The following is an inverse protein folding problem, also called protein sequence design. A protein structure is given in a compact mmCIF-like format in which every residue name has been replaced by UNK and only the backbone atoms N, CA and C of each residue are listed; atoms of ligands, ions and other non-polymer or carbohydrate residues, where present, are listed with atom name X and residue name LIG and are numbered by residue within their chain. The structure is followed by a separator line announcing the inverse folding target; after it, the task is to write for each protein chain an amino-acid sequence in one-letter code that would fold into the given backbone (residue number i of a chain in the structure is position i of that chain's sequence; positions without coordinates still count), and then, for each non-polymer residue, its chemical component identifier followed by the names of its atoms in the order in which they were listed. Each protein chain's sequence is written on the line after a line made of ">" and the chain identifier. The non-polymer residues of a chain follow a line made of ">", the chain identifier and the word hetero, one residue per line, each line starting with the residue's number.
data_IF_476452492273
#
_entry.id   IF_476452492273
#
_cell.length_a   1.000
_cell.length_b   1.000
_cell.length_c   1.000
_cell.angle_alpha   90.00
_cell.angle_beta   90.00
_cell.angle_gamma   90.00
#
_symmetry.space_group_name_H-M   'P 1'
#
loop_
_entity.id
_entity.type
_entity.pdbx_description
1 polymer ?
#
# COMPACT_ATOMS: atom_id res chain seq x y z
N UNK A 1 10.22 11.10 29.17
CA UNK A 1 10.61 9.89 29.66
C UNK A 1 11.28 9.45 29.16
N UNK A 2 12.38 8.96 29.78
CA UNK A 2 13.54 8.00 29.35
C UNK A 2 13.38 6.63 29.76
N UNK A 3 12.87 6.10 28.60
CA UNK A 3 13.30 4.39 28.63
C UNK A 3 13.99 3.65 28.50
N UNK A 4 14.94 3.09 29.43
CA UNK A 4 15.97 2.43 29.75
C UNK A 4 15.52 0.89 29.19
N UNK A 5 16.74 0.75 28.19
CA UNK A 5 16.77 -0.16 26.87
C UNK A 5 17.89 -1.54 27.49
N UNK A 6 17.85 -1.32 28.45
CA UNK A 6 18.84 -2.45 29.00
C UNK A 6 18.74 -3.82 29.68
N UNK A 7 17.40 -4.34 29.95
CA UNK A 7 16.76 -5.22 30.40
C UNK A 7 15.73 -6.02 29.42
N UNK A 8 15.95 -6.75 28.47
CA UNK A 8 14.88 -7.51 28.43
C UNK A 8 13.96 -7.28 26.76
N UNK A 9 15.24 -6.70 25.82
CA UNK A 9 14.58 -6.95 24.36
C UNK A 9 13.52 -7.77 23.96
N UNK A 10 12.30 -6.96 23.81
CA UNK A 10 11.32 -6.83 23.04
C UNK A 10 11.97 -7.48 21.81
N UNK A 11 12.15 -8.31 21.10
CA UNK A 11 12.39 -8.11 19.32
C UNK A 11 11.30 -8.17 18.83
N UNK A 12 10.75 -6.44 18.58
CA UNK A 12 9.79 -6.21 17.73
C UNK A 12 9.78 -6.89 16.40
N UNK A 13 9.29 -7.82 16.19
CA UNK A 13 9.27 -8.31 14.63
C UNK A 13 9.45 -7.02 13.70
N UNK A 14 9.87 -7.02 12.50
CA UNK A 14 10.16 -6.35 11.53
C UNK A 14 9.00 -6.59 10.45
N UNK A 15 8.40 -5.68 9.95
CA UNK A 15 7.28 -5.43 8.79
C UNK A 15 8.09 -5.22 7.23
N UNK A 16 8.97 -3.74 7.59
CA UNK A 16 10.03 -3.23 6.29
C UNK A 16 11.10 -3.38 6.87
N UNK A 17 12.41 -3.40 6.06
CA UNK A 17 13.65 -3.41 6.09
C UNK A 17 14.15 -2.44 5.12
N UNK A 18 14.62 -1.52 4.93
CA UNK A 18 15.28 -0.90 3.80
C UNK A 18 17.08 -0.75 4.27
N UNK A 19 17.52 -1.18 3.84
CA UNK A 19 19.47 -0.87 4.38
C UNK A 19 19.91 -0.47 2.47
N UNK A 20 20.21 0.73 3.04
CA UNK A 20 21.34 1.38 1.91
C UNK A 20 20.50 1.73 0.79
N UNK A 21 19.48 1.76 0.39
CA UNK A 21 18.69 1.99 -0.57
C UNK A 21 18.96 3.03 -1.56
N UNK A 22 18.83 2.32 -2.69
CA UNK A 22 19.02 3.47 -3.88
C UNK A 22 18.48 3.13 -4.99
N UNK A 23 17.75 4.03 -5.17
CA UNK A 23 17.03 4.24 -6.63
C UNK A 23 16.64 5.39 -7.88
N UNK A 24 17.09 4.92 -9.08
CA UNK A 24 17.03 5.76 -10.32
C UNK A 24 16.34 5.48 -11.03
N UNK A 25 15.64 5.86 -11.48
CA UNK A 25 14.63 6.51 -12.56
C UNK A 25 15.17 6.45 -13.92
N UNK A 26 15.66 5.54 -14.47
CA UNK A 26 16.17 6.01 -16.36
C UNK A 26 14.33 6.88 -16.76
N UNK A 27 15.15 7.69 -17.30
CA UNK A 27 14.60 9.02 -18.22
C UNK A 27 14.24 8.65 -19.89
N UNK A 28 14.33 7.53 -20.31
CA UNK A 28 13.70 7.41 -21.67
C UNK A 28 14.92 7.53 -22.41
N UNK A 29 15.86 9.07 -21.96
CA UNK A 29 17.61 9.26 -23.01
C UNK A 29 17.96 8.46 -22.57
N UNK A 30 19.00 8.14 -23.75
CA UNK A 30 20.07 7.27 -23.64
C UNK A 30 21.29 8.02 -22.32
N UNK A 31 21.36 7.27 -21.13
CA UNK A 31 22.56 7.55 -20.58
C UNK A 31 21.97 8.97 -19.17
N UNK A 32 20.43 9.08 -19.26
CA UNK A 32 19.98 9.76 -18.36
C UNK A 32 19.31 9.19 -17.08
N UNK A 33 20.01 9.09 -15.94
CA UNK A 33 19.02 8.19 -14.77
C UNK A 33 19.05 9.93 -13.85
N UNK A 34 17.83 9.78 -13.22
CA UNK A 34 17.34 10.56 -12.26
C UNK A 34 17.84 9.87 -10.79
N UNK A 35 18.21 10.72 -9.82
CA UNK A 35 18.29 10.27 -8.39
C UNK A 35 17.40 10.15 -7.99
N UNK A 36 16.20 9.06 -6.93
CA UNK A 36 15.25 9.55 -6.43
C UNK A 36 15.27 9.12 -5.09
N UNK A 37 16.00 7.76 -4.80
CA UNK A 37 16.48 7.50 -3.43
C UNK A 37 17.98 7.08 -2.98
N UNK A 38 18.90 8.27 -1.94
CA UNK A 38 20.00 8.11 -1.66
C UNK A 38 20.57 7.34 -0.38
N UNK A 39 20.37 6.02 -0.84
CA UNK A 39 20.86 5.52 0.53
C UNK A 39 19.97 5.58 1.78
N UNK A 40 18.77 4.77 1.74
CA UNK A 40 17.73 5.33 2.52
C UNK A 40 17.85 4.00 3.72
N UNK A 41 18.01 4.23 5.02
CA UNK A 41 17.83 3.50 5.81
C UNK A 41 16.34 3.47 6.65
N UNK A 42 15.61 2.02 6.63
CA UNK A 42 14.60 2.36 7.42
C UNK A 42 14.10 1.07 7.73
N UNK A 43 13.51 1.21 9.18
CA UNK A 43 12.95 -0.31 9.50
C UNK A 43 11.45 -0.07 9.68
N UNK A 44 10.41 -0.61 9.44
CA UNK A 44 9.22 -0.40 10.00
C UNK A 44 8.91 -1.62 10.38
N UNK A 45 8.48 -1.52 12.06
CA UNK A 45 8.03 -2.42 12.98
C UNK A 45 6.57 -3.34 12.65
N UNK A 46 6.19 -4.54 13.12
CA UNK A 46 4.76 -4.92 13.13
C UNK A 46 4.14 -3.94 13.99
N UNK A 47 2.66 -3.66 13.75
CA UNK A 47 1.92 -2.57 14.54
C UNK A 47 2.65 -1.20 14.78
N UNK A 48 3.35 -1.03 14.21
CA UNK A 48 3.63 0.63 13.82
C UNK A 48 3.14 1.34 12.75
N UNK A 49 2.44 2.49 13.29
CA UNK A 49 2.23 3.47 12.34
C UNK A 49 3.26 4.72 12.48
N UNK A 50 3.73 4.57 10.96
CA UNK A 50 4.97 5.49 10.20
C UNK A 50 4.18 6.39 9.01
N UNK A 51 4.39 7.65 9.62
CA UNK A 51 4.37 8.91 8.53
C UNK A 51 5.59 9.24 8.09
N UNK A 52 6.22 8.99 7.13
CA UNK A 52 6.62 9.66 5.81
C UNK A 52 6.46 11.00 5.34
N UNK A 53 6.73 12.51 5.87
CA UNK A 53 6.90 13.63 5.67
C UNK A 53 8.32 14.03 4.52
N UNK A 54 7.51 14.81 3.68
CA UNK A 54 8.93 15.47 2.78
C UNK A 54 8.30 16.01 1.56
N UNK A 55 8.29 17.12 1.22
CA UNK A 55 8.11 18.36 -0.49
C UNK A 55 7.71 17.15 -1.62
N UNK A 56 7.01 17.75 -2.61
CA UNK A 56 6.62 16.89 -3.94
C UNK A 56 8.01 16.93 -4.51
N UNK A 57 8.17 15.46 -5.19
CA UNK A 57 9.31 15.44 -5.65
C UNK A 57 10.49 14.82 -4.62
N UNK A 58 10.00 14.55 -3.37
CA UNK A 58 11.27 14.08 -2.34
C UNK A 58 11.47 12.68 -2.10
N UNK A 59 10.90 11.43 -3.39
CA UNK A 59 10.51 10.17 -3.36
C UNK A 59 9.59 9.53 -2.50
N UNK A 60 8.65 10.37 -1.64
CA UNK A 60 7.81 9.35 -0.66
C UNK A 60 7.39 8.23 -1.49
N UNK A 61 6.28 8.69 -2.55
CA UNK A 61 6.23 7.47 -3.46
C UNK A 61 7.22 6.33 -4.04
N UNK A 62 8.23 6.82 -4.08
CA UNK A 62 9.22 6.06 -4.52
C UNK A 62 9.27 5.10 -3.39
N UNK A 63 9.98 5.50 -2.28
CA UNK A 63 10.13 4.92 -1.15
C UNK A 63 8.56 3.45 -1.01
N UNK A 64 7.32 4.12 -0.93
CA UNK A 64 6.30 3.47 -0.73
C UNK A 64 5.98 2.31 -1.85
N UNK A 65 6.45 2.67 -2.74
CA UNK A 65 6.27 1.92 -3.83
C UNK A 65 7.62 0.07 -3.96
N UNK A 66 8.83 0.53 -3.27
CA UNK A 66 9.48 -0.51 -2.87
C UNK A 66 8.98 -1.33 -2.13
N UNK A 67 8.41 -0.76 -0.82
CA UNK A 67 7.75 -1.23 0.17
C UNK A 67 6.64 -2.32 -0.10
N UNK A 68 6.26 -2.24 -1.40
CA UNK A 68 5.34 -3.56 -1.93
C UNK A 68 5.66 -4.07 -3.19
N UNK A 69 7.04 -3.89 -3.41
CA UNK A 69 7.58 -4.88 -4.58
C UNK A 69 7.33 -4.35 -5.70
N UNK A 70 6.83 -3.28 -6.22
CA UNK A 70 6.19 -2.44 -7.12
C UNK A 70 7.37 -2.19 -8.11
N UNK A 71 8.37 -1.60 -7.29
CA UNK A 71 9.60 -0.96 -7.81
C UNK A 71 10.74 -2.14 -6.84
N UNK A 72 12.18 -2.31 -7.74
CA UNK A 72 13.00 -2.74 -6.95
C UNK A 72 14.23 -2.34 -6.98
N UNK A 73 15.00 -2.03 -6.20
CA UNK A 73 16.34 -0.71 -6.03
C UNK A 73 16.87 -1.22 -6.49
N UNK A 74 18.03 -0.16 -7.01
CA UNK A 74 19.23 -0.41 -7.88
C UNK A 74 20.32 -0.92 -7.24
N UNK A 75 20.45 -0.13 -6.15
CA UNK A 75 21.64 -1.06 -4.88
C UNK A 75 20.49 -0.70 -3.63
N UNK A 76 21.44 -1.64 -2.59
CA UNK A 76 20.76 -2.30 -1.32
C UNK A 76 19.90 -3.11 -1.25
N UNK A 77 18.63 -3.48 -0.04
CA UNK A 77 17.87 -3.85 -0.27
C UNK A 77 16.71 -3.73 0.63
N UNK A 78 15.22 -4.01 0.35
CA UNK A 78 14.27 -3.90 0.64
C UNK A 78 13.49 -5.35 0.91
N UNK A 79 13.27 -5.62 2.43
CA UNK A 79 12.77 -6.78 3.19
C UNK A 79 11.67 -6.91 3.68
N UNK A 80 10.63 -7.65 2.81
CA UNK A 80 8.93 -6.92 3.49
C UNK A 80 8.68 -8.39 3.97
N UNK A 81 7.90 -8.15 5.36
CA UNK A 81 7.98 -9.62 6.03
C UNK A 81 8.82 -10.53 6.32
N UNK A 82 9.99 -10.20 5.73
CA UNK A 82 11.10 -11.19 5.64
C UNK A 82 11.34 -11.87 4.34
N UNK A 83 10.68 -11.24 3.48
CA UNK A 83 10.84 -12.06 1.64
C UNK A 83 11.24 -10.58 1.49
N UNK A 84 12.83 -11.13 1.02
CA UNK A 84 13.72 -10.21 -0.01
C UNK A 84 12.52 -9.34 -1.70
N UNK A 85 12.78 -8.29 -2.06
CA UNK A 85 11.92 -7.87 -3.16
C UNK A 85 12.42 -8.08 -4.45
N UNK A 86 13.51 -8.83 -4.08
CA UNK A 86 14.74 -8.74 -5.84
C UNK A 86 14.31 -10.02 -6.04
N UNK A 87 13.71 -10.77 -5.15
CA UNK A 87 13.12 -12.38 -5.73
C UNK A 87 12.02 -12.55 -6.02
N UNK A 88 12.26 -12.35 -7.61
CA UNK A 88 10.25 -12.49 -8.25
C UNK A 88 9.68 -13.73 -7.66
N UNK A 89 10.40 -14.83 -6.95
CA UNK A 89 9.16 -15.55 -6.39
C UNK A 89 8.37 -15.01 -5.63
N UNK A 90 8.96 -14.25 -4.56
CA UNK A 90 8.54 -13.54 -3.66
C UNK A 90 7.53 -12.28 -3.38
N UNK A 91 7.40 -11.64 -4.43
CA UNK A 91 6.85 -11.04 -5.45
C UNK A 91 5.15 -11.09 -4.68
N UNK A 92 4.40 -12.08 -5.13
CA UNK A 92 3.33 -12.42 -4.73
C UNK A 92 2.97 -12.07 -3.55
N UNK A 93 3.80 -12.80 -2.56
CA UNK A 93 3.63 -12.90 -1.31
C UNK A 93 4.19 -11.55 -0.51
N UNK A 94 4.62 -10.92 -1.29
CA UNK A 94 5.19 -9.49 -0.52
C UNK A 94 3.78 -8.83 -0.60
N UNK A 95 3.22 -8.67 -2.04
CA UNK A 95 1.96 -7.80 -2.33
C UNK A 95 0.67 -8.17 -1.69
N UNK A 96 0.71 -9.54 -1.02
CA UNK A 96 -0.83 -9.59 -0.55
C UNK A 96 -0.22 -9.74 1.00
N UNK A 97 0.79 -9.39 1.67
CA UNK A 97 1.18 -8.87 2.90
C UNK A 97 1.11 -7.49 3.38
N UNK A 98 1.80 -7.05 2.20
CA UNK A 98 1.88 -5.46 2.20
C UNK A 98 0.52 -4.86 1.28
N UNK A 99 -0.08 -4.14 1.47
CA UNK A 99 -1.48 -3.74 0.73
C UNK A 99 -0.71 -2.37 0.37
N UNK A 100 -0.99 -1.83 -0.99
CA UNK A 100 -1.00 -0.37 -1.30
C UNK A 100 -2.19 0.16 -1.53
N UNK A 101 -2.43 1.20 -1.22
CA UNK A 101 -3.46 2.31 -2.08
C UNK A 101 -2.72 3.66 -2.44
N UNK A 102 -3.16 3.45 -3.77
CA UNK A 102 -2.41 4.56 -4.71
C UNK A 102 -2.94 6.22 -4.49
N UNK A 103 -2.48 6.99 -4.28
CA UNK A 103 -2.95 8.33 -4.60
C UNK A 103 -3.75 8.67 -5.87
N UNK A 104 -4.16 8.40 -6.77
CA UNK A 104 -5.06 8.17 -7.36
C UNK A 104 -6.30 6.73 -7.64
N UNK A 105 -7.37 6.93 -7.35
CA UNK A 105 -8.54 5.79 -7.09
C UNK A 105 -8.64 5.31 -8.20
N UNK A 106 -8.77 5.93 -9.48
CA UNK A 106 -9.10 5.68 -10.63
C UNK A 106 -7.96 4.59 -11.52
N UNK A 107 -6.51 4.79 -10.69
CA UNK A 107 -5.61 3.96 -11.14
C UNK A 107 -5.62 2.58 -10.76
N UNK A 108 -6.45 2.11 -9.53
CA UNK A 108 -6.48 0.69 -8.96
C UNK A 108 -7.62 0.52 -8.56
N UNK A 109 -8.53 0.92 -9.45
CA UNK A 109 -10.78 0.22 -9.42
C UNK A 109 -10.42 -0.56 -10.94
N UNK A 110 -10.75 -1.45 -11.24
CA UNK A 110 -10.59 -2.30 -12.25
C UNK A 110 -12.05 -3.14 -12.68
N UNK A 111 -12.67 -3.39 -11.65
CA UNK A 111 -14.18 -3.73 -11.82
C UNK A 111 -15.39 -2.72 -12.52
N UNK A 112 -16.12 -3.14 -12.48
CA UNK A 112 -17.28 -2.37 -13.42
C UNK A 112 -18.72 -2.36 -12.82
N UNK A 113 -18.17 -3.18 -11.38
CA UNK A 113 -19.44 -3.26 -9.88
C UNK A 113 -18.30 -3.16 -8.98
N UNK A 114 -18.86 -2.54 -7.92
CA UNK A 114 -18.03 -2.06 -6.14
C UNK A 114 -17.18 -3.31 -5.58
N UNK A 115 -18.45 -4.56 -5.63
CA UNK A 115 -18.99 -5.48 -4.85
C UNK A 115 -17.40 -6.71 -5.83
N UNK A 116 -17.50 -6.13 -7.04
CA UNK A 116 -16.63 -7.46 -7.36
C UNK A 116 -15.04 -6.78 -7.83
N UNK A 117 -15.14 -5.50 -7.92
CA UNK A 117 -13.43 -4.60 -7.24
C UNK A 117 -12.98 -4.98 -6.00
N UNK A 118 -13.45 -5.17 -4.99
CA UNK A 118 -13.66 -5.64 -3.99
C UNK A 118 -13.24 -6.85 -3.89
N UNK A 119 -13.58 -7.43 -4.08
CA UNK A 119 -13.63 -9.11 -4.13
C UNK A 119 -12.51 -9.35 -5.23
N UNK A 120 -11.98 -8.63 -6.25
CA UNK A 120 -10.51 -8.94 -6.86
C UNK A 120 -9.90 -9.27 -5.93
N UNK A 121 -8.78 -8.74 -5.11
CA UNK A 121 -7.78 -8.83 -4.47
C UNK A 121 -7.63 -10.23 -3.46
N UNK A 122 -9.01 -10.67 -3.01
CA UNK A 122 -8.99 -12.00 -2.53
C UNK A 122 -9.39 -13.05 -3.80
N UNK A 123 -10.15 -13.16 -4.67
CA UNK A 123 -10.09 -13.96 -5.65
C UNK A 123 -8.97 -14.08 -6.09
N UNK A 124 -7.87 -13.32 -6.82
CA UNK A 124 -6.22 -13.33 -6.83
C UNK A 124 -5.71 -14.63 -6.11
N UNK A 125 -5.96 -14.12 -4.77
CA UNK A 125 -5.69 -14.98 -3.46
C UNK A 125 -5.99 -16.16 -3.47
N UNK A 126 -6.78 -16.57 -4.03
CA UNK A 126 -7.38 -17.75 -4.04
C UNK A 126 -8.34 -18.05 -2.83
N UNK A 127 -8.95 -17.02 -2.40
CA UNK A 127 -9.80 -17.77 -1.12
C UNK A 127 -11.11 -17.87 -1.42
N UNK A 128 -11.59 -18.64 -0.78
CA UNK A 128 -12.97 -19.30 -0.65
C UNK A 128 -14.57 -18.37 -1.08
N UNK A 129 -15.36 -18.54 -1.70
CA UNK A 129 -16.19 -17.76 -2.37
C UNK A 129 -17.00 -17.34 -1.21
N UNK A 130 -17.28 -18.11 -0.41
CA UNK A 130 -18.49 -17.37 1.14
C UNK A 130 -17.08 -16.94 1.67
N UNK A 131 -15.89 -17.20 1.98
CA UNK A 131 -15.17 -16.06 2.53
C UNK A 131 -14.94 -14.89 2.27
N UNK A 132 -15.00 -14.74 0.57
CA UNK A 132 -15.14 -13.47 -0.25
C UNK A 132 -16.24 -12.66 -0.04
N UNK A 133 -17.33 -13.24 -0.17
CA UNK A 133 -18.43 -12.26 0.31
C UNK A 133 -18.22 -11.74 1.44
N UNK A 134 -18.08 -12.79 2.88
CA UNK A 134 -18.14 -11.66 4.15
C UNK A 134 -16.83 -10.79 4.11
N UNK A 135 -15.81 -11.18 3.53
CA UNK A 135 -14.68 -10.25 3.49
C UNK A 135 -14.65 -8.45 2.65
N UNK A 136 -15.50 -8.69 1.86
CA UNK A 136 -16.24 -7.87 0.98
C UNK A 136 -17.39 -6.96 1.72
N UNK A 137 -18.25 -7.61 2.11
CA UNK A 137 -19.24 -6.84 3.52
C UNK A 137 -18.57 -6.32 4.31
N UNK A 138 -17.97 -6.93 5.19
CA UNK A 138 -16.81 -6.63 6.40
C UNK A 138 -16.11 -4.72 5.91
N UNK A 139 -15.40 -5.15 4.76
CA UNK A 139 -14.67 -4.06 4.37
C UNK A 139 -15.32 -3.23 4.06
N UNK A 140 -16.46 -3.50 3.25
CA UNK A 140 -17.88 -2.16 2.58
C UNK A 140 -18.48 -1.53 3.82
N UNK A 141 -18.21 -2.29 4.96
CA UNK A 141 -18.99 -1.67 5.98
C UNK A 141 -18.34 -0.84 7.07
N UNK A 142 -16.48 -1.30 7.29
CA UNK A 142 -15.56 -0.46 7.63
C UNK A 142 -15.75 1.00 7.22
N UNK A 143 -15.64 1.22 5.51
CA UNK A 143 -15.56 2.22 4.78
C UNK A 143 -16.71 3.08 4.50
N UNK A 144 -17.81 2.62 5.51
CA UNK A 144 -19.12 3.10 5.18
C UNK A 144 -19.61 3.29 3.59
N UNK A 145 -19.26 1.93 2.45
CA UNK A 145 -19.69 1.71 1.32
C UNK A 145 -20.86 0.77 0.82
N UNK A 146 -21.64 0.10 2.21
CA UNK A 146 -22.07 -1.13 1.77
C UNK A 146 -23.18 -0.49 0.77
N UNK A 147 -23.96 0.96 0.99
CA UNK A 147 -25.80 0.89 0.11
C UNK A 147 -24.32 1.16 -1.53
N UNK A 148 -23.45 1.44 -1.39
CA UNK A 148 -22.48 1.16 -3.40
C UNK A 148 -22.22 0.31 -3.81
N UNK A 149 -22.16 -0.82 -3.22
CA UNK A 149 -21.99 -2.24 -3.31
C UNK A 149 -22.22 -2.85 -4.94
N UNK A 150 -23.73 -2.69 -5.10
CA UNK A 150 -23.78 -2.80 -6.52
C UNK A 150 -23.86 -1.66 -7.09
N UNK A 151 -23.08 -0.80 -7.16
CA UNK A 151 -22.77 0.59 -7.96
C UNK A 151 -21.65 0.78 -9.14
N UNK A 152 -21.84 1.00 -9.72
CA UNK A 152 -20.52 1.24 -11.05
C UNK A 152 -19.71 2.16 -10.98
N UNK A 153 -18.11 2.26 -10.32
CA UNK A 153 -17.18 2.94 -9.77
C UNK A 153 -17.18 4.60 -10.74
N UNK A 154 -17.43 4.23 -11.70
CA UNK A 154 -17.63 5.49 -12.66
C UNK A 154 -18.55 6.38 -12.18
N UNK A 155 -19.51 6.52 -11.42
CA UNK A 155 -20.81 6.63 -10.80
C UNK A 155 -20.45 7.41 -9.23
N UNK A 156 -19.14 7.44 -8.97
CA UNK A 156 -18.99 7.60 -7.49
C UNK A 156 -17.93 8.38 -7.69
N UNK A 157 -18.02 9.68 -6.57
CA UNK A 157 -16.92 10.78 -6.18
C UNK A 157 -15.45 10.36 -5.85
N UNK A 158 -14.71 10.96 -5.95
CA UNK A 158 -13.53 11.02 -5.74
C UNK A 158 -12.96 10.52 -4.54
N UNK A 159 -14.13 10.96 -3.20
CA UNK A 159 -13.61 10.25 -1.97
C UNK A 159 -14.06 8.80 -2.32
N UNK A 160 -15.17 8.68 -2.64
CA UNK A 160 -15.96 7.52 -2.61
C UNK A 160 -15.37 6.13 -3.15
N UNK A 161 -14.69 6.62 -4.46
CA UNK A 161 -13.85 5.66 -4.93
C UNK A 161 -12.64 5.33 -4.22
N UNK A 162 -11.71 6.08 -3.71
CA UNK A 162 -11.09 6.19 -2.38
C UNK A 162 -11.35 5.30 -1.64
N UNK A 163 -12.76 5.24 -0.99
CA UNK A 163 -12.78 4.65 0.38
C UNK A 163 -12.96 2.89 -0.55
N UNK A 164 -13.70 3.08 -1.53
CA UNK A 164 -13.60 1.60 -2.46
C UNK A 164 -12.32 0.88 -2.61
N UNK A 165 -11.49 1.39 -3.28
CA UNK A 165 -9.99 1.71 -3.14
C UNK A 165 -9.19 1.04 -1.94
N UNK A 166 -9.52 1.52 -0.76
CA UNK A 166 -9.15 1.10 0.66
C UNK A 166 -10.33 -0.02 1.34
N UNK A 167 -11.20 -0.54 1.08
CA UNK A 167 -12.12 -1.72 0.90
C UNK A 167 -11.36 -2.44 0.03
N UNK A 168 -10.70 -2.81 -0.81
CA UNK A 168 -10.37 -3.71 -1.82
C UNK A 168 -8.93 -3.93 -1.17
N UNK A 169 -8.31 -3.14 -0.62
CA UNK A 169 -7.21 -3.62 0.47
C UNK A 169 -7.50 -4.24 1.85
N UNK A 170 -8.47 -4.19 2.12
CA UNK A 170 -9.36 -4.33 3.07
C UNK A 170 -9.40 -6.10 3.32
N UNK A 171 -10.18 -6.29 2.39
CA UNK A 171 -10.65 -7.31 1.95
C UNK A 171 -9.59 -8.52 1.79
N UNK A 172 -8.31 -7.94 1.26
CA UNK A 172 -6.59 -8.95 1.39
C UNK A 172 -6.92 -9.68 2.43
N UNK A 173 -6.93 -8.44 3.56
CA UNK A 173 -6.65 -8.76 5.16
C UNK A 173 -4.91 -8.63 5.06
N UNK A 174 -4.14 -7.38 4.82
CA UNK A 174 -2.68 -7.61 4.63
C UNK A 174 -2.09 -7.45 5.93
N UNK A 175 -0.84 -7.76 6.14
CA UNK A 175 -0.19 -7.66 7.09
C UNK A 175 0.28 -6.15 7.90
N UNK A 176 0.37 -5.19 6.64
CA UNK A 176 0.56 -3.53 6.31
C UNK A 176 -0.08 -3.03 5.35
N UNK A 177 -0.37 -2.15 5.98
CA UNK A 177 -1.49 -0.95 4.52
C UNK A 177 -0.67 0.10 4.35
N UNK A 178 0.17 0.61 3.15
CA UNK A 178 1.03 1.93 2.60
C UNK A 178 0.00 2.50 2.48
N UNK A 179 0.07 3.69 2.71
CA UNK A 179 -0.94 4.50 2.12
C UNK A 179 0.41 5.63 0.93
N UNK A 180 0.05 5.75 -0.33
CA UNK A 180 0.98 7.19 -1.16
C UNK A 180 0.08 8.06 -1.25
N UNK A 181 -0.25 9.07 -0.62
CA UNK A 181 -1.07 10.75 -0.63
C UNK A 181 -2.60 10.29 -0.61
N UNK A 182 -3.16 9.32 -0.25
CA UNK A 182 -4.53 8.40 -0.18
C UNK A 182 -5.85 10.27 -0.56
N UNK A 183 -5.32 11.13 -0.22
CA UNK A 183 -5.98 12.24 -0.22
C UNK A 183 -5.75 13.42 -0.84
N UNK A 184 -4.49 12.98 -1.69
CA UNK A 184 -4.08 14.63 -2.36
C UNK A 184 -4.79 14.61 -3.21
N UNK A 185 -5.28 13.71 -3.90
CA UNK A 185 -6.72 14.03 -5.45
C UNK A 185 -7.64 14.28 -4.83
N UNK A 186 -8.10 14.34 -3.72
CA UNK A 186 -9.03 14.61 -3.51
C UNK A 186 -9.45 15.72 -2.82
N UNK A 187 -10.99 16.66 -2.93
CA UNK A 187 -11.26 17.81 -2.73
C UNK A 187 -11.35 17.92 -0.88
N UNK A 188 -11.59 19.20 -0.54
CA UNK A 188 -11.96 18.91 0.93
C UNK A 188 -12.93 18.30 1.66
N UNK A 189 -13.91 18.13 0.82
CA UNK A 189 -15.27 16.86 1.34
C UNK A 189 -14.53 15.94 1.40
N UNK A 190 -14.29 14.91 0.48
CA UNK A 190 -13.60 13.56 -0.15
C UNK A 190 -12.67 13.78 0.92
N UNK A 191 -11.56 14.97 1.46
CA UNK A 191 -10.94 14.29 2.62
C UNK A 191 -10.80 14.11 3.75
N UNK A 192 -12.36 14.72 4.07
CA UNK A 192 -12.91 14.52 5.52
C UNK A 192 -13.46 13.02 5.77
N UNK A 193 -14.22 12.78 4.43
CA UNK A 193 -14.65 11.39 4.39
C UNK A 193 -13.54 9.97 3.80
N UNK A 194 -12.80 10.18 3.90
CA UNK A 194 -11.10 9.43 4.25
C UNK A 194 -10.48 9.21 5.25
N UNK A 195 -10.47 10.50 5.96
CA UNK A 195 -9.58 10.60 7.28
C UNK A 195 -10.62 10.43 8.05
#
# INVERSE_FOLDING_TARGET
>A
IKYDVSKGGIHMQKMIECKNVVYKYSTGEEGIEKLAIDGLNLDVNKGEFLVVLGHNGSGKSTVAKHMNALLIPTEGTVIVNGLDTTDENNVWDIRSSAGMVFQNPDNQLVATIVEEDVAFGPENLGVPPQEIRKRVDDALEKVGMSEYKRHAPHLLSGGQKQRIAIAGILAMQPKCIIFDEPTAMLDPSGRKEVM
#
